data_IF_560719194369
#
_entry.id   IF_560719194369
#
_cell.length_a   1.000
_cell.length_b   1.000
_cell.length_c   1.000
_cell.angle_alpha   90.00
_cell.angle_beta   90.00
_cell.angle_gamma   90.00
#
_symmetry.space_group_name_H-M   'P 1'
#
loop_
_entity.id
_entity.type
_entity.pdbx_description
1 polymer ?
#
# COMPACT_ATOMS: atom_id res chain seq x y z
N UNK A 1 1.67 -4.84 15.94
CA UNK A 1 1.32 -3.66 14.43
C UNK A 1 0.92 -4.63 13.66
N UNK A 2 0.39 -4.40 12.46
CA UNK A 2 -0.44 -5.16 10.87
C UNK A 2 0.25 -4.82 9.63
N UNK A 3 0.85 -5.10 8.86
CA UNK A 3 1.41 -5.23 7.59
C UNK A 3 0.14 -5.13 6.79
N UNK A 4 -0.34 -4.36 6.06
CA UNK A 4 -1.90 -4.58 4.73
C UNK A 4 -0.85 -4.22 3.65
N UNK A 5 -1.29 -5.05 2.79
CA UNK A 5 -0.80 -4.65 1.64
C UNK A 5 -1.45 -4.99 -0.11
N UNK A 6 -1.49 -4.67 -0.94
CA UNK A 6 -1.50 -5.26 -2.02
C UNK A 6 -0.33 -5.33 -2.96
N UNK A 7 0.29 -6.41 -3.35
CA UNK A 7 1.25 -6.56 -4.32
C UNK A 7 2.05 -7.47 -5.30
N UNK A 8 1.17 -6.95 -6.79
CA UNK A 8 1.63 -8.52 -7.36
C UNK A 8 2.38 -8.46 -8.15
N UNK A 9 3.53 -7.65 -8.08
CA UNK A 9 4.63 -7.64 -8.23
C UNK A 9 5.86 -7.52 -6.96
N UNK A 10 5.52 -7.81 -5.67
CA UNK A 10 6.25 -7.81 -4.62
C UNK A 10 6.98 -6.90 -4.20
N UNK A 11 7.02 -5.61 -4.90
CA UNK A 11 7.43 -4.03 -4.61
C UNK A 11 7.02 -3.67 -3.36
N UNK A 12 5.68 -3.18 -3.29
CA UNK A 12 4.80 -2.98 -2.30
C UNK A 12 4.73 -3.77 -0.93
N UNK A 13 5.04 -5.00 -0.96
CA UNK A 13 5.18 -5.60 0.34
C UNK A 13 6.40 -5.62 0.98
N UNK A 14 7.56 -5.28 -0.16
CA UNK A 14 8.95 -4.74 0.40
C UNK A 14 8.69 -4.15 0.96
N UNK A 15 8.47 -2.25 0.66
CA UNK A 15 8.13 -1.15 1.02
C UNK A 15 7.38 -1.10 2.13
N UNK A 16 6.37 -1.99 2.60
CA UNK A 16 5.59 -2.12 3.36
C UNK A 16 6.15 -2.31 5.19
N UNK A 17 7.00 -3.75 4.45
CA UNK A 17 7.79 -4.31 5.71
C UNK A 17 9.03 -3.50 6.15
N UNK A 18 9.92 -3.19 5.19
CA UNK A 18 10.63 -1.38 5.65
C UNK A 18 10.22 -0.53 6.55
N UNK A 19 9.20 -0.20 5.74
CA UNK A 19 8.54 0.93 6.76
C UNK A 19 7.66 0.46 8.11
N UNK A 20 7.47 -0.93 8.63
CA UNK A 20 7.41 -1.79 9.54
C UNK A 20 7.88 -2.05 10.63
N UNK A 21 9.49 -2.43 9.93
CA UNK A 21 10.62 -1.97 10.94
C UNK A 21 11.32 -1.03 11.04
N UNK A 22 10.91 0.29 10.63
CA UNK A 22 11.43 1.58 11.45
C UNK A 22 10.13 2.09 12.58
N UNK A 23 9.46 1.07 12.84
CA UNK A 23 8.48 1.32 13.63
C UNK A 23 8.59 0.21 14.84
N UNK A 24 8.82 0.83 16.19
CA UNK A 24 9.48 -0.56 17.63
C UNK A 24 7.95 -0.93 17.98
N UNK A 25 7.46 -1.87 17.08
CA UNK A 25 6.53 -2.94 17.44
C UNK A 25 6.42 -3.86 16.84
N UNK A 26 6.32 -5.18 17.40
CA UNK A 26 6.81 -6.56 16.81
C UNK A 26 5.19 -6.57 16.01
N UNK A 27 5.58 -7.25 14.46
CA UNK A 27 4.68 -8.01 13.41
C UNK A 27 3.93 -8.78 13.74
N UNK A 28 2.52 -8.23 14.14
CA UNK A 28 1.68 -9.74 14.84
C UNK A 28 0.60 -10.08 13.71
N UNK A 29 0.74 -9.34 12.76
CA UNK A 29 -0.24 -9.66 11.67
C UNK A 29 0.42 -9.35 10.08
N UNK A 30 -0.13 -10.20 9.02
CA UNK A 30 0.51 -9.90 7.76
C UNK A 30 -1.41 -9.99 7.25
N UNK A 31 -1.89 -8.84 6.47
CA UNK A 31 -2.78 -9.18 5.54
C UNK A 31 -2.64 -8.67 4.20
N UNK A 32 -1.98 -10.00 3.55
CA UNK A 32 -1.61 -9.60 2.10
C UNK A 32 -3.19 -9.71 1.48
N UNK A 33 -3.74 -8.76 0.54
CA UNK A 33 -4.95 -8.62 -0.25
C UNK A 33 -4.86 -8.66 -1.84
N UNK A 34 -3.72 -8.85 -2.43
CA UNK A 34 -3.69 -9.98 -3.18
C UNK A 34 -4.03 -11.09 -3.82
N UNK A 35 -4.04 -12.00 -3.18
CA UNK A 35 -4.37 -13.25 -3.81
C UNK A 35 -6.07 -13.05 -4.10
N UNK A 36 -6.25 -13.71 -4.77
CA UNK A 36 -8.25 -13.47 -5.26
C UNK A 36 -8.98 -14.17 -3.94
N UNK A 37 -8.38 -15.46 -3.68
CA UNK A 37 -9.60 -15.81 -2.41
C UNK A 37 -9.50 -15.23 -1.54
N UNK A 38 -8.84 -13.71 -1.03
CA UNK A 38 -8.87 -13.73 0.31
C UNK A 38 -10.27 -12.14 0.42
N UNK A 39 -11.23 -12.23 -1.00
CA UNK A 39 -11.76 -11.66 -0.38
C UNK A 39 -13.10 -12.03 0.53
N UNK A 40 -13.23 -13.32 0.80
CA UNK A 40 -14.26 -13.32 2.07
C UNK A 40 -13.63 -13.45 3.24
N UNK A 41 -12.54 -13.27 3.67
CA UNK A 41 -11.93 -12.86 4.52
C UNK A 41 -12.39 -11.39 5.46
N UNK A 42 -12.73 -11.17 6.45
CA UNK A 42 -12.84 -10.18 7.66
C UNK A 42 -12.03 -10.18 8.29
N UNK A 43 -11.38 -8.80 8.64
CA UNK A 43 -10.37 -8.57 9.89
C UNK A 43 -10.85 -7.54 10.41
N UNK A 44 -10.70 -7.37 11.70
CA UNK A 44 -11.08 -6.61 12.79
C UNK A 44 -9.61 -6.24 13.11
N UNK A 45 -9.62 -4.35 13.55
CA UNK A 45 -8.25 -4.00 13.84
C UNK A 45 -8.48 -3.58 15.10
N UNK A 46 -8.18 -3.21 15.98
CA UNK A 46 -8.18 -2.59 17.31
C UNK A 46 -7.96 -0.86 17.71
N UNK A 47 -8.27 -0.58 18.27
CA UNK A 47 -7.67 1.15 18.44
C UNK A 47 -6.26 1.13 18.89
N UNK A 48 -5.67 -0.35 19.86
CA UNK A 48 -4.83 -0.01 20.35
C UNK A 48 -3.75 -0.47 19.25
N UNK A 49 -4.11 -1.37 18.17
CA UNK A 49 -3.18 -1.54 16.94
C UNK A 49 -2.49 -0.86 16.51
N UNK A 50 -1.61 -0.82 15.61
CA UNK A 50 -0.78 0.23 14.56
C UNK A 50 -0.52 -0.34 13.23
N UNK A 51 -1.43 0.56 11.88
CA UNK A 51 -0.98 -0.30 10.84
C UNK A 51 -0.02 0.12 9.93
N UNK A 52 0.51 -0.94 9.30
CA UNK A 52 0.96 0.17 7.76
C UNK A 52 0.49 -0.70 6.84
N UNK A 53 -0.09 0.31 6.01
CA UNK A 53 -1.16 0.14 4.47
C UNK A 53 -0.26 0.26 3.83
N UNK A 54 -0.21 -0.54 2.56
CA UNK A 54 0.44 -0.11 1.04
C UNK A 54 -0.47 -0.50 -0.03
N UNK A 55 -0.65 -0.02 -1.28
CA UNK A 55 -0.73 -0.43 -2.20
C UNK A 55 -0.01 0.34 -3.89
N UNK A 56 0.02 -0.30 -4.97
CA UNK A 56 0.65 0.02 -6.27
C UNK A 56 -0.27 0.97 -6.76
N UNK A 57 0.35 1.65 -7.09
CA UNK A 57 -0.25 2.95 -8.30
C UNK A 57 -1.05 2.25 -9.63
N UNK A 58 -1.91 2.52 -9.89
CA UNK A 58 -2.04 1.77 -11.52
C UNK A 58 -2.82 3.62 -12.15
N UNK A 59 -2.71 4.04 -13.03
CA UNK A 59 -3.06 5.26 -14.01
C UNK A 59 -2.77 6.21 -13.00
N UNK A 60 -2.31 6.24 -11.88
CA UNK A 60 -2.79 7.51 -10.95
C UNK A 60 -3.76 7.16 -9.84
N UNK A 61 -4.13 6.10 -9.94
CA UNK A 61 -5.34 5.56 -8.74
C UNK A 61 -5.09 4.53 -8.30
N UNK A 62 -5.68 3.93 -6.97
CA UNK A 62 -5.40 2.59 -6.53
C UNK A 62 -6.60 1.53 -7.56
N UNK A 63 -5.57 0.11 -7.42
CA UNK A 63 -6.39 -1.06 -7.65
C UNK A 63 -8.28 -0.96 -7.25
N UNK A 64 -8.67 -1.09 -8.43
CA UNK A 64 -10.55 -1.67 -8.07
C UNK A 64 -9.97 -2.78 -6.99
N UNK A 65 -9.05 -3.64 -7.47
CA UNK A 65 -9.30 -5.19 -6.34
C UNK A 65 -8.98 -4.95 -4.88
N UNK A 66 -7.56 -3.91 -4.81
CA UNK A 66 -7.49 -3.35 -3.45
C UNK A 66 -8.77 -2.70 -2.71
N UNK A 67 -8.92 -1.96 -3.67
CA UNK A 67 -10.46 -0.99 -3.09
C UNK A 67 -11.36 -1.96 -2.55
N UNK A 68 -11.95 -2.70 -3.43
CA UNK A 68 -13.07 -3.98 -2.83
C UNK A 68 -12.45 -4.50 -1.47
N UNK A 69 -11.53 -5.14 -1.68
CA UNK A 69 -11.07 -5.55 -0.43
C UNK A 69 -10.31 -4.95 0.95
N UNK A 70 -10.31 -4.12 0.56
CA UNK A 70 -9.63 -3.18 1.93
C UNK A 70 -11.26 -3.13 2.57
N UNK A 71 -12.10 -2.73 2.50
CA UNK A 71 -13.50 -2.83 2.72
C UNK A 71 -13.86 -4.28 3.60
N UNK A 72 -13.35 -5.33 3.48
CA UNK A 72 -13.40 -6.34 4.22
C UNK A 72 -12.33 -6.15 6.04
N UNK A 73 -11.58 -5.33 6.05
CA UNK A 73 -11.19 -4.58 7.12
C UNK A 73 -12.04 -3.31 7.97
N UNK A 74 -12.26 -3.90 9.13
CA UNK A 74 -12.78 -2.92 9.67
C UNK A 74 -11.93 -2.66 10.71
N UNK A 75 -11.59 -1.58 10.94
CA UNK A 75 -10.79 -0.93 12.25
C UNK A 75 -11.71 0.48 13.01
N UNK A 76 -11.28 0.24 14.87
CA UNK A 76 -11.59 1.02 15.32
C UNK A 76 -10.94 2.18 15.75
N UNK A 77 -10.77 3.43 15.08
CA UNK A 77 -9.93 4.59 15.02
C UNK A 77 -8.51 3.91 15.43
N UNK A 78 -8.42 3.10 14.43
CA UNK A 78 -7.17 2.32 14.52
C UNK A 78 -5.43 3.48 13.68
N UNK A 79 -4.36 3.76 14.19
CA UNK A 79 -3.71 4.91 13.88
C UNK A 79 -2.73 3.62 12.36
N UNK A 80 -2.73 4.58 11.63
CA UNK A 80 -2.05 3.85 10.11
C UNK A 80 -0.89 4.94 9.77
N UNK A 81 -0.25 4.30 8.83
CA UNK A 81 0.94 4.94 8.15
C UNK A 81 0.63 4.69 6.36
N UNK A 82 0.01 5.04 5.82
CA UNK A 82 -0.36 4.86 4.55
C UNK A 82 0.95 5.05 3.76
N UNK A 83 1.19 4.27 3.01
CA UNK A 83 2.30 4.17 1.28
C UNK A 83 1.34 3.71 0.37
N UNK A 84 1.95 4.48 -0.73
CA UNK A 84 1.55 4.01 -2.69
C UNK A 84 3.25 4.03 -2.94
N UNK A 85 3.01 2.83 -4.18
CA UNK A 85 4.73 2.59 -4.89
C UNK A 85 4.11 2.76 -6.44
N UNK A 86 5.01 3.49 -6.78
CA UNK A 86 4.62 4.11 -8.36
C UNK A 86 5.84 3.72 -9.08
N UNK A 87 5.96 3.82 -10.38
CA UNK A 87 6.63 3.11 -11.45
C UNK A 87 7.32 4.59 -12.23
N UNK A 88 7.37 5.40 -11.33
CA UNK A 88 8.35 6.86 -11.86
C UNK A 88 7.40 7.63 -12.90
N UNK A 89 6.22 7.74 -12.99
CA UNK A 89 5.15 8.51 -14.20
C UNK A 89 4.51 9.42 -13.46
N UNK A 90 4.09 9.11 -11.92
CA UNK A 90 3.28 9.60 -11.03
C UNK A 90 2.47 9.12 -10.34
N UNK A 91 2.22 9.12 -8.96
CA UNK A 91 1.03 8.88 -8.30
C UNK A 91 -0.29 9.19 -8.26
N UNK A 92 -0.86 10.50 -8.87
CA UNK A 92 -1.91 11.05 -9.42
C UNK A 92 -2.60 11.12 -7.95
N UNK A 93 -4.03 10.49 -7.98
CA UNK A 93 -4.58 10.78 -6.70
C UNK A 93 -4.59 9.54 -5.71
N UNK A 94 -3.48 8.69 -6.44
CA UNK A 94 -3.90 7.76 -5.32
C UNK A 94 -3.56 7.69 -3.85
N UNK A 95 -2.41 8.56 -3.53
CA UNK A 95 -2.17 8.44 -1.82
C UNK A 95 -3.62 9.22 -0.87
N UNK A 96 -4.40 10.01 -1.74
CA UNK A 96 -5.73 10.64 -1.26
C UNK A 96 -6.25 9.75 -1.74
N UNK A 97 -6.93 9.21 -2.19
CA UNK A 97 -7.50 7.91 -2.22
C UNK A 97 -7.31 7.06 -0.98
N UNK A 98 -6.16 6.74 -1.00
CA UNK A 98 -6.19 5.44 -0.04
C UNK A 98 -6.05 6.45 1.67
N UNK A 99 -5.64 7.45 1.81
CA UNK A 99 -6.72 7.97 2.75
C UNK A 99 -8.02 7.70 3.10
N UNK A 100 -9.14 8.37 1.80
CA UNK A 100 -9.95 8.29 1.99
C UNK A 100 -10.91 6.64 2.35
N UNK A 101 -10.06 6.16 1.53
CA UNK A 101 -10.94 4.51 2.08
C UNK A 101 -10.47 3.51 3.64
N UNK A 102 -9.14 4.02 3.49
CA UNK A 102 -8.60 4.09 4.91
C UNK A 102 -9.27 4.49 5.90
N UNK A 103 -10.02 5.61 5.95
CA UNK A 103 -10.54 6.76 7.02
C UNK A 103 -11.96 5.76 7.17
N UNK A 104 -12.47 5.53 6.03
CA UNK A 104 -13.58 5.04 5.36
C UNK A 104 -13.95 3.27 6.18
N UNK A 105 -12.67 2.93 6.34
CA UNK A 105 -12.39 1.80 6.90
C UNK A 105 -12.23 1.62 8.82
N UNK A 106 -12.02 2.92 9.07
CA UNK A 106 -11.96 3.47 10.61
C UNK A 106 -10.51 3.01 10.74
N UNK A 107 -9.48 3.23 10.49
CA UNK A 107 -8.53 4.22 10.38
C UNK A 107 -7.96 5.48 10.45
N UNK A 108 -7.06 5.43 11.47
CA UNK A 108 -6.91 7.19 12.03
C UNK A 108 -5.34 7.49 11.38
N UNK A 109 -5.43 8.15 9.93
CA UNK A 109 -3.77 7.82 9.06
C UNK A 109 -3.39 9.45 9.72
N UNK A 110 -1.69 8.90 10.09
CA UNK A 110 -1.08 9.29 10.78
C UNK A 110 0.18 10.35 9.98
N UNK A 111 0.56 9.45 8.89
CA UNK A 111 1.72 9.89 8.08
C UNK A 111 0.90 9.12 6.57
N UNK A 112 1.20 9.43 5.58
CA UNK A 112 1.64 8.97 4.22
C UNK A 112 2.67 9.05 3.36
N UNK A 113 3.05 8.16 2.04
CA UNK A 113 4.38 8.34 1.53
C UNK A 113 4.08 7.69 0.26
N UNK A 114 4.84 8.38 -0.55
CA UNK A 114 5.03 7.63 -2.21
C UNK A 114 6.29 6.94 -2.50
N UNK A 115 6.06 6.04 -2.80
CA UNK A 115 7.67 5.14 -3.00
C UNK A 115 7.87 4.97 -4.39
N UNK A 116 9.11 5.03 -4.59
CA UNK A 116 9.34 4.49 -6.36
C UNK A 116 9.43 2.74 -6.33
N UNK A 117 8.97 2.06 -7.39
CA UNK A 117 9.81 0.86 -7.58
C UNK A 117 9.40 0.88 -9.07
N UNK A 118 10.65 -0.26 -9.64
CA UNK A 118 10.72 -0.47 -11.03
C UNK A 118 8.90 -1.33 -11.24
N UNK A 119 8.65 -0.71 -12.43
CA UNK A 119 7.06 -0.97 -12.64
C UNK A 119 7.05 -2.04 -13.39
N UNK A 120 6.27 -3.46 -14.08
CA UNK A 120 6.15 -4.47 -14.46
C UNK A 120 6.55 -4.52 -15.91
N UNK A 121 6.37 -3.51 -16.75
CA UNK A 121 6.78 -3.06 -18.05
C UNK A 121 8.03 -2.59 -18.22
N UNK A 122 8.98 -2.22 -17.48
CA UNK A 122 10.44 -2.16 -17.70
C UNK A 122 10.92 -3.12 -18.34
N UNK A 123 11.91 -2.87 -19.04
CA UNK A 123 12.68 -3.69 -19.87
C UNK A 123 13.93 -3.03 -20.31
N UNK A 124 14.92 -3.80 -20.87
CA UNK A 124 16.16 -3.37 -21.35
C UNK A 124 15.85 -2.63 -22.54
N UNK A 125 14.94 -2.19 -23.12
CA UNK A 125 15.13 -1.35 -24.00
C UNK A 125 14.37 0.27 -23.82
N UNK A 126 13.39 -0.03 -22.35
CA UNK A 126 12.69 0.68 -22.08
C UNK A 126 13.17 0.83 -20.40
N UNK A 127 13.82 1.36 -19.85
CA UNK A 127 14.33 1.00 -18.43
C UNK A 127 13.58 1.93 -17.91
N UNK A 128 12.83 1.46 -16.78
CA UNK A 128 12.12 2.36 -15.92
C UNK A 128 12.33 2.70 -14.50
N UNK A 129 13.18 3.47 -13.49
CA UNK A 129 13.24 2.90 -12.06
C UNK A 129 14.22 1.98 -11.96
N UNK A 130 14.86 1.22 -12.90
CA UNK A 130 15.41 0.42 -13.04
C UNK A 130 16.29 -0.72 -11.53
N UNK A 131 16.11 -1.72 -11.13
CA UNK A 131 16.48 -2.30 -9.73
C UNK A 131 16.02 -1.21 -8.57
N UNK A 132 14.87 -0.49 -8.71
CA UNK A 132 13.86 -0.08 -7.23
C UNK A 132 13.01 -0.67 -7.39
N UNK A 133 12.98 -1.10 -5.83
CA UNK A 133 13.80 -0.36 -4.79
C UNK A 133 15.15 -0.59 -4.18
N UNK A 134 16.26 0.02 -4.31
CA UNK A 134 17.41 -0.43 -3.62
C UNK A 134 17.93 -0.07 -2.04
N UNK A 135 18.84 0.22 -2.26
CA UNK A 135 19.63 0.01 -0.32
C UNK A 135 18.89 1.51 -0.21
N UNK A 136 18.97 2.21 -0.79
CA UNK A 136 18.58 3.89 -0.30
C UNK A 136 17.35 3.72 -0.23
N UNK A 137 16.28 3.06 -0.69
CA UNK A 137 14.88 3.41 -0.71
C UNK A 137 14.42 2.47 0.16
N UNK A 138 15.30 1.43 0.97
CA UNK A 138 15.15 0.50 1.95
C UNK A 138 15.83 1.23 3.24
N UNK A 139 16.14 2.19 3.59
CA UNK A 139 16.92 3.44 3.94
C UNK A 139 15.88 4.37 4.87
N UNK A 140 15.33 4.91 3.17
CA UNK A 140 14.30 6.07 3.75
C UNK A 140 13.20 5.79 3.82
N UNK A 141 12.73 3.99 3.56
CA UNK A 141 11.23 3.36 4.12
C UNK A 141 11.84 3.46 5.78
N UNK A 142 12.48 2.60 6.14
CA UNK A 142 12.70 2.40 7.69
C UNK A 142 12.76 3.70 8.25
N UNK A 143 13.49 4.73 7.86
CA UNK A 143 13.73 5.76 8.39
C UNK A 143 12.16 6.50 8.63
N UNK A 144 11.37 6.88 7.26
CA UNK A 144 10.18 7.35 7.57
C UNK A 144 9.19 6.64 8.43
N UNK A 145 8.89 5.20 8.57
CA UNK A 145 8.66 4.28 9.52
C UNK A 145 8.59 5.05 10.89
N UNK A 146 10.20 4.98 11.29
CA UNK A 146 10.31 5.52 12.67
C UNK A 146 9.92 7.22 12.80
N UNK A 147 10.06 7.97 12.19
CA UNK A 147 9.69 9.15 11.79
C UNK A 147 8.53 9.34 12.43
N UNK A 148 7.32 9.03 11.61
CA UNK A 148 6.26 8.53 11.12
C UNK A 148 5.48 8.10 12.82
N UNK A 149 6.52 7.48 13.83
CA UNK A 149 6.14 6.72 14.68
C UNK A 149 6.27 7.82 15.85
N UNK A 150 7.49 8.14 15.91
CA UNK A 150 7.96 9.51 16.38
C UNK A 150 7.21 10.44 16.92
N UNK A 151 6.70 10.78 15.66
CA UNK A 151 5.50 12.17 15.76
C UNK A 151 4.34 11.98 15.81
N UNK A 152 3.88 10.58 15.59
CA UNK A 152 2.37 10.24 16.68
C UNK A 152 2.73 10.32 17.61
N UNK A 153 3.77 9.27 18.84
CA UNK A 153 3.94 8.88 19.70
C UNK A 153 4.33 10.67 20.55
N UNK A 154 4.62 11.48 20.35
CA UNK A 154 5.03 13.36 20.47
C UNK A 154 3.90 14.29 20.34
N UNK A 155 2.93 14.04 19.50
CA UNK A 155 1.84 14.98 19.43
C UNK A 155 0.72 14.93 20.93
N UNK A 156 1.21 16.47 21.46
CA UNK A 156 -0.18 16.55 22.28
C UNK A 156 -1.31 17.07 21.24
N UNK A 157 -2.40 16.21 21.77
CA UNK A 157 -3.68 16.13 20.92
C UNK A 157 -4.35 17.62 21.26
N UNK A 158 -3.69 18.51 20.51
CA UNK A 158 -4.86 20.06 20.56
C UNK A 158 -5.64 19.45 18.80
N UNK A 159 -7.18 19.52 19.63
CA UNK A 159 -8.29 19.40 18.34
C UNK A 159 -8.18 19.96 16.92
N UNK A 160 -7.70 20.66 16.89
CA UNK A 160 -7.63 21.36 15.83
C UNK A 160 -6.62 21.64 14.55
N UNK A 161 -5.59 20.72 15.11
CA UNK A 161 -4.49 20.18 14.07
C UNK A 161 -4.18 19.10 13.20
N UNK A 162 -5.07 18.11 13.05
CA UNK A 162 -5.15 16.68 13.02
C UNK A 162 -5.65 16.09 11.52
N UNK A 163 -5.88 17.15 10.41
CA UNK A 163 -6.26 16.00 9.25
C UNK A 163 -5.16 16.42 8.19
N UNK A 164 -4.65 14.86 8.04
CA UNK A 164 -3.15 14.55 7.35
C UNK A 164 -4.02 15.32 5.73
N UNK A 165 -3.29 16.36 5.64
CA UNK A 165 -3.47 16.91 4.42
C UNK A 165 -2.17 16.30 3.23
N UNK A 166 -2.98 15.04 1.57
CA UNK A 166 -2.54 14.69 0.91
C UNK A 166 -2.55 15.12 -0.39
N UNK A 167 -1.56 15.33 -1.29
CA UNK A 167 -1.54 15.63 -2.78
C UNK A 167 -2.57 14.59 -3.39
N UNK A 168 -3.17 15.43 -4.47
CA UNK A 168 -4.41 14.58 -4.83
C UNK A 168 -5.59 15.73 -5.42
N UNK A 169 -6.86 15.14 -6.04
CA UNK A 169 -7.44 15.93 -6.20
C UNK A 169 -9.03 15.04 -6.53
N UNK A 170 -10.45 15.74 -5.47
CA UNK A 170 -11.60 15.08 -5.58
C UNK A 170 -12.28 15.94 -6.54
N UNK A 171 -13.58 15.28 -7.61
CA UNK A 171 -13.40 13.71 -7.31
C UNK A 171 -12.52 13.46 -7.97
N UNK A 172 -12.45 12.18 -7.91
CA UNK A 172 -10.87 11.23 -8.59
C UNK A 172 -10.96 11.18 -10.21
N UNK A 173 -9.81 11.61 -11.22
CA UNK A 173 -9.58 11.32 -12.27
C UNK A 173 -10.51 10.00 -12.41
N UNK A 174 -11.18 9.46 -14.08
CA UNK A 174 -11.16 8.69 -14.17
C UNK A 174 -9.95 7.53 -14.80
N UNK A 175 -9.71 6.23 -14.15
CA UNK A 175 -8.67 5.29 -14.59
C UNK A 175 -8.78 4.60 -15.48
N UNK A 176 -8.13 5.16 -16.35
CA UNK A 176 -8.23 4.50 -17.86
C UNK A 176 -7.43 3.57 -18.13
N UNK A 177 -6.99 3.28 -16.80
CA UNK A 177 -6.46 1.39 -16.67
C UNK A 177 -7.37 0.55 -17.01
N UNK A 178 -8.00 0.16 -17.87
CA UNK A 178 -9.12 -1.04 -17.87
C UNK A 178 -8.13 -2.69 -17.28
N UNK A 179 -8.11 -3.50 -15.96
CA UNK A 179 -7.33 -4.28 -15.97
C UNK A 179 -7.85 -5.30 -16.87
N UNK A 180 -8.14 -5.81 -17.90
CA UNK A 180 -8.69 -6.24 -18.95
C UNK A 180 -7.60 -7.16 -19.26
N UNK A 181 -5.94 -7.43 -19.01
CA UNK A 181 -4.98 -7.83 -19.60
C UNK A 181 -4.93 -9.00 -18.45
N UNK A 182 -5.25 -10.18 -18.76
CA UNK A 182 -5.00 -11.57 -17.77
C UNK A 182 -3.36 -12.24 -18.49
N UNK A 183 -2.73 -12.92 -18.32
CA UNK A 183 -1.60 -13.71 -18.53
C UNK A 183 -2.78 -14.57 -19.39
N UNK A 184 -2.00 -15.13 -20.18
CA UNK A 184 -2.92 -16.56 -21.19
C UNK A 184 -1.86 -17.50 -20.36
N UNK A 185 -2.68 -18.35 -20.14
CA UNK A 185 -1.92 -19.70 -19.78
C UNK A 185 -1.86 -20.71 -20.71
N UNK A 186 -0.12 -21.07 -20.89
CA UNK A 186 -0.21 -22.13 -21.21
C UNK A 186 0.27 -23.03 -20.45
N UNK A 187 -1.69 -23.85 -20.93
CA UNK A 187 -1.47 -25.39 -20.01
C UNK A 187 -0.36 -26.45 -20.18
N UNK A 188 0.31 -26.77 -21.36
CA UNK A 188 1.47 -27.61 -21.98
C UNK A 188 2.76 -26.93 -20.64
N UNK A 189 3.01 -26.12 -20.56
CA UNK A 189 4.20 -25.59 -19.79
C UNK A 189 3.38 -25.22 -18.24
N UNK A 190 2.32 -25.41 -17.61
CA UNK A 190 1.68 -25.23 -16.59
C UNK A 190 1.90 -26.47 -15.68
N UNK A 191 3.06 -26.39 -14.49
CA UNK A 191 3.53 -27.26 -13.35
C UNK A 191 2.07 -27.54 -12.59
N UNK A 192 1.27 -26.91 -12.54
CA UNK A 192 0.52 -26.87 -11.39
C UNK A 192 1.18 -26.28 -10.02
N UNK A 193 2.25 -25.53 -9.91
CA UNK A 193 2.77 -24.66 -9.07
C UNK A 193 2.11 -23.87 -8.05
N UNK A 194 0.92 -23.66 -8.74
CA UNK A 194 -0.13 -22.81 -7.81
C UNK A 194 0.45 -21.20 -7.94
N UNK A 195 1.74 -20.87 -8.16
CA UNK A 195 2.72 -19.40 -7.92
C UNK A 195 1.43 -18.51 -8.50
N UNK A 196 0.75 -18.70 -9.67
CA UNK A 196 0.14 -17.72 -10.53
C UNK A 196 -1.69 -17.57 -9.67
N UNK A 197 -1.28 -18.18 -8.33
CA UNK A 197 -2.74 -17.91 -8.09
C UNK A 197 -2.66 -17.06 -6.33
N UNK A 198 -1.34 -16.62 -6.16
CA UNK A 198 -1.05 -16.37 -4.73
C UNK A 198 -1.19 -14.95 -4.79
#
# INVERSE_FOLDING_TARGET
MNLIYFSPTQSTKKIVEMIGFGVPYKINKVINLTPFRVTKNRYEISRDEFSVIGAPVYGGRLPSPFVRRLKNIKADNSPAILLVVYGNVGYGDALLELKEISTKAGFSPISAGAFIAEPAFSDDLHPIAKDRPDSLDTRIAIQFGAESFKRHMTKTVTKEENELSLPGKYPYHESKISFLVSPDMNKAKCTKCGICSE
#
